data_IF_122589853795
#
_entry.id   IF_122589853795
#
_cell.length_a   1.000
_cell.length_b   1.000
_cell.length_c   1.000
_cell.angle_alpha   90.00
_cell.angle_beta   90.00
_cell.angle_gamma   90.00
#
_symmetry.space_group_name_H-M   'P 1'
#
loop_
_entity.id
_entity.type
_entity.pdbx_description
1 polymer ?
#
# COMPACT_ATOMS: atom_id res chain seq x y z
N UNK A 1 -9.14 -8.26 -17.20
CA UNK A 1 -10.23 -7.85 -16.41
C UNK A 1 -11.00 -6.69 -17.50
N UNK A 2 -12.33 -6.68 -17.53
CA UNK A 2 -12.72 -5.93 -17.98
C UNK A 2 -12.70 -4.26 -17.41
N UNK A 3 -12.63 -2.76 -17.72
CA UNK A 3 -12.41 -2.11 -17.01
C UNK A 3 -13.70 -1.63 -15.91
N UNK A 4 -13.52 -1.17 -15.26
CA UNK A 4 -14.51 -0.87 -14.14
C UNK A 4 -14.71 0.74 -13.40
N UNK A 5 -16.01 1.02 -14.24
CA UNK A 5 -16.05 3.34 -13.97
C UNK A 5 -15.37 3.55 -13.14
N UNK A 6 -14.72 4.44 -13.05
CA UNK A 6 -13.74 5.45 -11.86
C UNK A 6 -12.64 4.51 -11.00
N UNK A 7 -12.50 3.80 -11.93
CA UNK A 7 -11.06 2.75 -11.31
C UNK A 7 -10.27 2.29 -12.32
N UNK A 8 -8.78 2.98 -12.27
CA UNK A 8 -7.62 3.37 -13.06
C UNK A 8 -6.86 1.87 -12.57
N UNK A 9 -6.54 1.46 -13.36
CA UNK A 9 -5.63 0.00 -13.43
C UNK A 9 -4.05 0.30 -13.97
N UNK A 10 -3.40 -0.36 -13.33
CA UNK A 10 -1.82 -0.25 -13.22
C UNK A 10 -1.12 -2.06 -13.51
N UNK A 11 -1.14 -2.36 -14.78
CA UNK A 11 -0.67 -3.98 -14.40
C UNK A 11 0.29 -3.90 -14.30
N UNK A 12 1.34 -5.17 -13.31
CA UNK A 12 2.28 -4.57 -13.22
C UNK A 12 2.77 -5.94 -12.12
N UNK A 13 4.08 -6.27 -11.51
CA UNK A 13 4.25 -6.82 -10.42
C UNK A 13 4.43 -5.50 -9.60
N UNK A 14 3.99 -5.55 -8.30
CA UNK A 14 3.95 -4.84 -7.13
C UNK A 14 5.44 -4.79 -6.75
N UNK A 15 6.15 -6.02 -6.99
CA UNK A 15 7.92 -5.99 -6.32
C UNK A 15 8.44 -4.91 -6.97
N UNK A 16 7.96 -4.82 -8.47
CA UNK A 16 8.81 -3.91 -9.48
C UNK A 16 8.83 -2.79 -8.66
N UNK A 17 10.28 -1.77 -9.05
CA UNK A 17 10.10 -0.49 -8.42
C UNK A 17 9.19 0.23 -9.33
N UNK A 18 9.51 -0.31 -11.20
CA UNK A 18 9.19 0.59 -11.85
C UNK A 18 7.18 0.43 -11.74
N UNK A 19 6.90 -0.60 -11.73
CA UNK A 19 5.30 -0.73 -11.39
C UNK A 19 5.29 -0.16 -10.06
N UNK A 20 5.96 0.41 -9.05
CA UNK A 20 5.34 1.36 -7.78
C UNK A 20 5.94 2.68 -8.83
N UNK A 21 6.23 3.20 -9.23
CA UNK A 21 6.72 4.42 -9.70
C UNK A 21 5.69 4.27 -10.85
N UNK A 22 5.11 3.74 -11.74
CA UNK A 22 3.81 4.11 -12.69
C UNK A 22 2.37 3.98 -11.56
N UNK A 23 2.08 3.66 -10.43
CA UNK A 23 1.46 3.75 -8.89
C UNK A 23 1.48 4.94 -8.46
N UNK A 24 2.56 5.44 -8.15
CA UNK A 24 2.63 6.94 -7.16
C UNK A 24 2.43 8.09 -8.09
N UNK A 25 2.66 7.77 -9.53
CA UNK A 25 2.45 8.86 -10.83
C UNK A 25 0.89 8.74 -11.03
N UNK A 26 0.17 7.55 -10.82
CA UNK A 26 -1.12 7.45 -11.66
C UNK A 26 -1.88 8.04 -10.51
N UNK A 27 -1.66 8.03 -8.75
CA UNK A 27 -2.43 8.90 -8.33
C UNK A 27 -2.67 10.44 -8.33
N UNK A 28 -1.90 10.90 -8.96
CA UNK A 28 -1.59 12.24 -8.97
C UNK A 28 -2.80 12.54 -10.20
N UNK A 29 -3.58 12.33 -11.11
CA UNK A 29 -3.93 12.36 -11.93
C UNK A 29 -5.85 12.23 -11.59
N UNK A 30 -6.28 13.40 -11.66
CA UNK A 30 -7.65 13.68 -11.55
C UNK A 30 -8.44 12.79 -12.50
N UNK A 31 -8.73 11.59 -12.81
CA UNK A 31 -9.25 10.77 -13.71
C UNK A 31 -10.67 10.73 -14.10
N UNK A 32 -11.41 12.17 -13.73
CA UNK A 32 -12.54 12.60 -14.01
C UNK A 32 -13.21 12.56 -15.75
N UNK A 33 -14.04 12.00 -15.89
CA UNK A 33 -15.09 10.78 -17.01
C UNK A 33 -14.48 11.70 -18.20
N UNK A 34 -14.78 10.71 -19.03
CA UNK A 34 -14.66 10.78 -20.49
C UNK A 34 -12.95 10.47 -21.12
N UNK A 35 -13.20 9.38 -21.69
CA UNK A 35 -11.73 8.69 -21.94
C UNK A 35 -10.70 9.18 -22.55
N UNK A 36 -9.57 8.63 -22.14
CA UNK A 36 -8.72 9.60 -23.24
C UNK A 36 -7.76 7.89 -23.34
N UNK A 37 -6.67 7.51 -24.08
CA UNK A 37 -6.09 7.15 -24.52
C UNK A 37 -4.35 7.14 -24.42
N UNK A 38 -4.11 6.13 -23.25
CA UNK A 38 -2.44 6.05 -23.19
C UNK A 38 -1.69 6.54 -24.74
N UNK A 39 -1.21 7.63 -24.78
CA UNK A 39 0.06 7.68 -25.52
C UNK A 39 1.12 7.71 -25.39
N UNK A 40 1.73 6.64 -26.71
CA UNK A 40 2.85 5.80 -26.89
C UNK A 40 4.02 7.08 -26.63
N UNK A 41 4.72 6.99 -25.42
CA UNK A 41 6.20 7.73 -25.77
C UNK A 41 6.54 8.77 -24.86
N UNK A 42 5.92 9.19 -23.95
CA UNK A 42 6.37 9.67 -22.75
C UNK A 42 6.94 8.87 -21.32
N UNK A 43 8.45 8.81 -21.71
CA UNK A 43 9.65 8.82 -20.93
C UNK A 43 10.36 9.96 -21.28
N UNK A 44 10.78 10.81 -20.71
CA UNK A 44 11.60 11.72 -20.39
C UNK A 44 12.07 12.57 -19.03
N UNK A 45 13.26 12.00 -18.89
CA UNK A 45 13.80 12.46 -17.15
C UNK A 45 13.33 12.41 -16.41
N UNK A 46 14.34 11.86 -15.17
CA UNK A 46 13.85 11.52 -14.06
C UNK A 46 13.95 12.80 -13.04
N UNK A 47 13.42 12.74 -12.07
CA UNK A 47 12.87 13.37 -10.62
C UNK A 47 11.34 13.13 -10.87
N UNK A 48 10.29 12.28 -10.93
CA UNK A 48 8.84 12.34 -10.77
C UNK A 48 8.24 12.79 -8.53
N UNK A 49 7.97 13.95 -8.97
CA UNK A 49 7.53 14.39 -7.95
C UNK A 49 5.90 13.98 -7.91
N UNK A 50 5.58 12.97 -6.51
CA UNK A 50 4.53 12.23 -7.03
C UNK A 50 2.99 13.46 -6.59
N UNK A 51 2.47 13.98 -7.81
CA UNK A 51 1.73 14.91 -7.59
C UNK A 51 0.20 14.23 -6.76
N UNK A 52 -0.69 13.03 -6.49
CA UNK A 52 -1.68 13.04 -6.33
C UNK A 52 -0.99 11.70 -4.95
N UNK A 53 -2.19 11.54 -4.67
CA UNK A 53 -2.37 10.76 -2.94
C UNK A 53 -4.14 10.05 -2.72
N UNK A 54 -3.03 9.09 -1.90
CA UNK A 54 -4.47 8.19 -1.19
C UNK A 54 -4.31 8.63 0.32
N UNK A 55 -5.98 8.48 0.49
CA UNK A 55 -5.60 8.49 2.40
C UNK A 55 -6.16 6.78 2.52
N UNK A 56 -6.14 5.85 1.89
CA UNK A 56 -6.24 4.17 2.19
C UNK A 56 -5.01 3.40 1.23
N UNK A 57 -4.50 3.25 1.92
CA UNK A 57 -3.82 1.64 0.85
C UNK A 57 -4.19 0.27 1.17
N UNK A 58 -4.92 -0.67 0.71
CA UNK A 58 -5.42 -1.79 0.60
C UNK A 58 -4.71 -2.73 -0.11
N UNK A 59 -4.23 -3.55 0.41
CA UNK A 59 -3.06 -4.93 -0.18
C UNK A 59 -3.85 -6.13 0.24
N UNK A 60 -4.61 -6.94 -0.76
CA UNK A 60 -4.85 -8.28 -0.59
C UNK A 60 -3.59 -9.48 -1.55
N UNK A 61 -2.87 -8.45 -1.85
CA UNK A 61 -1.76 -9.79 -2.30
C UNK A 61 -1.06 -10.59 -1.41
N UNK A 62 -1.13 -11.80 -1.87
CA UNK A 62 -0.40 -12.82 -1.38
C UNK A 62 0.93 -13.10 -2.37
N UNK A 63 1.72 -14.13 -1.54
CA UNK A 63 2.71 -15.07 -2.49
C UNK A 63 2.23 -15.89 -3.26
N UNK A 64 3.16 -16.22 -4.39
CA UNK A 64 3.05 -17.82 -4.94
C UNK A 64 3.15 -18.86 -3.50
N UNK A 65 2.41 -19.52 -3.37
CA UNK A 65 2.20 -20.79 -2.16
C UNK A 65 3.32 -21.79 -2.25
N UNK A 66 3.75 -21.96 -1.98
CA UNK A 66 5.04 -23.13 -1.83
C UNK A 66 4.48 -24.70 -1.13
N UNK A 67 3.49 -24.08 0.06
CA UNK A 67 2.97 -25.43 0.85
C UNK A 67 3.80 -25.16 2.35
N UNK A 68 4.99 -24.77 1.71
CA UNK A 68 6.10 -24.55 3.10
C UNK A 68 5.61 -23.38 4.09
N UNK A 69 4.78 -23.91 4.69
CA UNK A 69 4.75 -22.53 5.77
C UNK A 69 5.69 -21.67 6.27
N UNK A 70 6.65 -21.96 6.72
CA UNK A 70 8.38 -20.83 7.23
C UNK A 70 8.04 -19.87 5.81
N UNK A 71 8.71 -20.37 4.65
CA UNK A 71 9.16 -19.66 3.46
C UNK A 71 8.13 -18.81 2.97
N UNK A 72 6.51 -19.35 3.03
CA UNK A 72 5.06 -18.82 2.57
C UNK A 72 4.86 -17.79 3.58
N UNK A 73 5.04 -18.07 4.80
CA UNK A 73 5.01 -16.26 5.85
C UNK A 73 6.28 -15.44 5.76
N UNK A 74 7.27 -16.12 5.49
CA UNK A 74 8.14 -14.95 5.29
C UNK A 74 8.03 -14.26 3.49
N UNK A 75 7.90 -14.76 2.42
CA UNK A 75 7.42 -14.20 1.67
C UNK A 75 6.40 -13.33 1.99
N UNK A 76 5.46 -13.56 2.76
CA UNK A 76 4.06 -12.77 2.83
C UNK A 76 4.43 -11.06 3.94
N UNK A 77 5.67 -11.56 4.70
CA UNK A 77 5.93 -10.69 5.67
C UNK A 77 6.75 -9.40 4.60
N UNK A 78 7.72 -10.04 3.51
CA UNK A 78 8.48 -9.37 2.46
C UNK A 78 7.70 -8.39 2.14
N UNK A 79 6.41 -8.96 1.24
CA UNK A 79 5.18 -8.09 0.44
C UNK A 79 5.02 -7.02 1.46
N UNK A 80 4.53 -7.31 2.85
CA UNK A 80 3.90 -6.24 3.29
C UNK A 80 4.76 -5.06 3.71
N UNK A 81 6.22 -5.63 3.71
CA UNK A 81 7.17 -4.26 4.08
C UNK A 81 7.29 -3.71 3.05
N UNK A 82 7.12 -4.39 1.95
CA UNK A 82 7.29 -3.54 0.38
C UNK A 82 5.94 -2.59 0.48
N UNK A 83 5.04 -2.75 1.32
CA UNK A 83 3.68 -2.15 1.26
C UNK A 83 3.52 -1.14 1.94
N UNK A 84 4.15 -1.24 3.11
CA UNK A 84 4.70 -0.08 3.93
C UNK A 84 5.07 0.53 3.34
N UNK A 85 6.57 0.74 3.09
CA UNK A 85 7.61 1.18 2.41
C UNK A 85 6.73 2.07 1.15
N UNK A 86 6.09 1.65 0.56
CA UNK A 86 5.25 2.26 -0.29
C UNK A 86 4.09 3.39 -0.24
N UNK A 87 3.57 2.55 1.09
CA UNK A 87 2.69 3.34 2.05
C UNK A 87 3.27 4.93 2.50
N UNK A 88 4.00 4.68 3.48
CA UNK A 88 5.09 5.88 3.81
C UNK A 88 5.30 6.45 2.91
N UNK A 89 5.86 6.34 1.69
CA UNK A 89 6.35 7.18 0.51
C UNK A 89 5.11 7.83 0.32
N UNK A 90 4.10 7.61 -0.23
CA UNK A 90 2.76 8.04 -0.75
C UNK A 90 2.50 8.80 0.29
N UNK A 91 2.29 8.64 1.30
CA UNK A 91 2.14 9.44 2.82
C UNK A 91 2.94 11.05 3.40
N UNK A 92 4.09 10.69 3.04
CA UNK A 92 5.06 11.29 3.78
C UNK A 92 4.97 12.49 2.10
N UNK A 93 4.77 12.31 1.11
CA UNK A 93 4.61 13.19 -0.05
C UNK A 93 3.81 14.43 -0.11
N UNK A 94 2.39 13.85 0.81
CA UNK A 94 1.51 14.86 1.17
C UNK A 94 2.21 15.81 2.64
N UNK A 95 3.25 15.20 3.17
CA UNK A 95 3.33 16.27 4.41
C UNK A 95 3.80 17.19 4.02
N UNK A 96 5.01 17.18 3.13
CA UNK A 96 5.79 17.86 2.83
C UNK A 96 4.94 19.51 2.14
N UNK A 97 3.81 19.17 1.35
CA UNK A 97 2.90 20.15 0.82
C UNK A 97 2.02 20.91 1.74
N UNK A 98 1.77 20.79 3.10
CA UNK A 98 1.20 21.08 4.14
C UNK A 98 2.08 21.96 5.30
N UNK A 99 2.32 23.02 5.17
CA UNK A 99 3.24 23.08 6.36
C UNK A 99 1.91 24.25 7.55
N UNK A 100 0.87 23.78 7.57
CA UNK A 100 -0.21 23.67 8.26
C UNK A 100 -0.82 22.40 9.13
N UNK A 101 -0.56 23.05 10.76
CA UNK A 101 -1.19 22.25 11.54
C UNK A 101 -2.09 21.24 11.59
N UNK A 102 -1.61 19.53 12.33
CA UNK A 102 -1.60 18.57 12.47
C UNK A 102 -2.93 18.30 12.36
N UNK A 103 -4.26 18.63 10.73
CA UNK A 103 -5.44 18.45 10.76
C UNK A 103 -6.38 16.87 10.80
N UNK A 104 -7.18 16.67 11.13
CA UNK A 104 -8.31 15.46 11.17
C UNK A 104 -8.00 14.82 10.31
N UNK A 105 -7.52 15.38 9.41
CA UNK A 105 -7.22 14.48 7.44
C UNK A 105 -5.66 14.04 7.82
N UNK A 106 -4.91 14.05 8.34
CA UNK A 106 -3.41 13.01 8.44
C UNK A 106 -3.97 12.21 9.50
N UNK A 107 -5.04 12.27 10.53
CA UNK A 107 -5.48 10.73 10.75
C UNK A 107 -5.95 10.00 9.73
N UNK A 108 -6.20 10.30 8.92
CA UNK A 108 -7.05 9.25 7.76
C UNK A 108 -5.76 8.51 7.27
N UNK A 109 -4.71 8.53 7.52
CA UNK A 109 -4.15 7.50 6.32
C UNK A 109 -3.48 6.36 7.01
N UNK A 110 -4.58 5.43 6.11
CA UNK A 110 -4.57 3.99 6.45
C UNK A 110 -4.04 3.03 5.74
N UNK A 111 -2.95 1.96 6.01
CA UNK A 111 -2.99 0.51 5.77
C UNK A 111 -3.59 -0.67 5.71
N UNK A 112 -4.18 -1.11 5.02
CA UNK A 112 -4.60 -2.60 5.25
C UNK A 112 -4.44 -3.37 4.64
N UNK A 113 -3.01 -4.48 4.94
CA UNK A 113 -2.39 -5.27 4.71
C UNK A 113 -2.37 -6.67 5.01
N UNK A 114 -3.36 -7.42 4.25
CA UNK A 114 -3.00 -8.88 4.25
C UNK A 114 -1.96 -9.68 4.86
N UNK A 115 -1.98 -10.79 5.50
CA UNK A 115 -0.85 -11.56 6.44
C UNK A 115 -1.50 -12.76 6.43
N UNK A 116 -0.72 -13.73 6.06
CA UNK A 116 -0.78 -15.30 6.95
C UNK A 116 -0.50 -15.35 8.40
N UNK A 117 -1.22 -15.63 9.27
CA UNK A 117 -0.65 -16.22 10.76
C UNK A 117 0.95 -17.31 10.45
N UNK A 118 1.76 -16.80 11.16
CA UNK A 118 3.22 -17.00 11.72
C UNK A 118 4.23 -16.38 12.23
N UNK A 119 5.46 -17.08 12.49
CA UNK A 119 6.31 -16.17 13.66
C UNK A 119 6.81 -15.33 12.92
N UNK A 120 7.37 -14.31 14.03
CA UNK A 120 8.09 -13.07 13.59
C UNK A 120 7.19 -12.10 12.90
N UNK A 121 5.97 -12.11 12.88
CA UNK A 121 5.35 -10.64 12.52
C UNK A 121 5.36 -9.77 13.45
N UNK A 122 5.20 -10.06 14.64
CA UNK A 122 5.88 -8.73 15.91
C UNK A 122 6.84 -7.89 15.63
N UNK A 123 7.83 -8.60 14.36
CA UNK A 123 8.94 -7.51 14.12
C UNK A 123 8.09 -6.52 13.10
N UNK A 124 7.51 -7.05 12.34
CA UNK A 124 6.68 -6.04 11.26
C UNK A 124 5.85 -5.01 12.27
N UNK A 125 4.84 -5.63 13.10
CA UNK A 125 3.70 -4.58 13.93
C UNK A 125 4.23 -4.14 14.94
N UNK A 126 5.84 -4.08 15.32
CA UNK A 126 6.97 -2.82 15.70
C UNK A 126 7.13 -1.95 14.68
N UNK A 127 7.55 -2.30 13.85
CA UNK A 127 8.46 -1.63 12.35
C UNK A 127 6.79 -0.31 12.06
N UNK A 128 5.89 -1.13 12.06
CA UNK A 128 4.53 -0.39 11.88
C UNK A 128 4.42 0.46 12.94
N UNK A 129 4.38 0.34 14.38
CA UNK A 129 4.06 1.17 15.44
C UNK A 129 4.49 2.14 15.77
N UNK A 130 6.12 2.12 15.39
CA UNK A 130 6.66 3.40 15.22
C UNK A 130 6.27 3.99 14.07
N UNK A 131 5.19 4.17 13.01
CA UNK A 131 4.97 5.29 11.81
C UNK A 131 3.64 5.45 12.23
N UNK A 132 3.05 4.52 12.65
CA UNK A 132 1.76 4.41 13.01
C UNK A 132 1.33 4.67 14.09
N UNK A 133 0.19 5.68 14.70
CA UNK A 133 -0.34 5.78 15.66
C UNK A 133 -1.48 4.39 16.34
N UNK A 134 -2.36 4.07 15.87
CA UNK A 134 -2.51 2.68 15.77
C UNK A 134 -2.48 1.76 15.14
N UNK A 135 -2.08 -0.20 15.18
CA UNK A 135 -1.78 -0.67 14.96
C UNK A 135 -2.15 -2.15 15.39
N UNK A 136 -2.80 -2.79 14.84
CA UNK A 136 -3.38 -4.08 15.03
C UNK A 136 -3.45 -5.11 14.15
N UNK A 137 -3.83 -6.43 14.52
CA UNK A 137 -4.02 -7.50 13.17
C UNK A 137 -5.99 -7.74 13.64
N UNK A 138 -6.23 -7.80 12.56
CA UNK A 138 -7.63 -8.15 12.10
C UNK A 138 -7.50 -9.62 11.70
N UNK A 139 -8.93 -10.63 12.25
CA UNK A 139 -9.20 -11.75 11.69
C UNK A 139 -10.51 -11.04 11.06
N UNK A 140 -10.74 -11.49 9.66
CA UNK A 140 -11.46 -11.08 9.04
C UNK A 140 -13.04 -12.26 9.50
N UNK A 141 -14.23 -11.87 9.96
CA UNK A 141 -15.73 -13.03 9.81
C UNK A 141 -15.60 -13.75 8.67
N UNK A 142 -15.41 -13.22 7.44
CA UNK A 142 -15.49 -13.79 6.00
C UNK A 142 -14.20 -15.35 6.10
N UNK A 143 -13.03 -15.50 6.83
CA UNK A 143 -11.93 -15.59 7.05
C UNK A 143 -12.38 -17.41 7.29
N UNK A 144 -12.61 -18.36 6.98
CA UNK A 144 -12.68 -19.72 7.31
C UNK A 144 -11.83 -20.17 8.83
N UNK A 145 -12.32 -20.48 9.32
CA UNK A 145 -11.56 -20.98 10.80
C UNK A 145 -10.44 -22.01 10.70
N UNK A 146 -9.86 -22.38 9.66
CA UNK A 146 -9.22 -23.25 8.97
C UNK A 146 -7.93 -22.22 8.44
N UNK A 147 -8.22 -21.32 7.86
CA UNK A 147 -7.62 -20.38 6.99
C UNK A 147 -6.20 -19.48 8.51
N UNK A 148 -4.95 -19.51 7.42
CA UNK A 148 -4.44 -18.38 8.52
C UNK A 148 -3.96 -17.29 8.18
N UNK A 149 -5.08 -16.87 7.19
CA UNK A 149 -5.47 -15.26 6.75
C UNK A 149 -5.67 -14.49 7.63
N UNK A 150 -4.98 -12.88 7.90
CA UNK A 150 -5.71 -11.97 9.02
C UNK A 150 -4.79 -10.53 8.02
N UNK A 151 -5.57 -9.47 8.52
CA UNK A 151 -4.86 -8.58 8.35
C UNK A 151 -4.31 -7.42 9.13
N UNK A 152 -3.30 -6.71 8.83
CA UNK A 152 -2.28 -5.83 9.94
C UNK A 152 -3.13 -4.68 9.25
N UNK A 153 -3.93 -3.75 10.26
CA UNK A 153 -4.43 -2.43 10.25
C UNK A 153 -3.28 -1.52 10.89
N UNK A 154 -3.00 -0.65 9.72
CA UNK A 154 -2.04 0.31 10.61
C UNK A 154 -2.75 2.23 10.16
N UNK A 155 -3.11 2.68 11.08
CA UNK A 155 -3.92 4.30 10.98
C UNK A 155 -3.05 5.05 11.53
N UNK A 156 -3.28 6.20 11.06
CA UNK A 156 -2.70 7.82 11.48
C UNK A 156 -1.21 7.01 11.39
N UNK A 157 -0.87 7.43 10.38
CA UNK A 157 0.67 7.50 9.61
C UNK A 157 1.08 8.93 10.34
N UNK A 158 2.47 9.20 10.83
CA UNK A 158 3.04 9.92 12.20
C UNK A 158 4.19 10.40 11.12
N UNK A 159 4.33 10.83 9.99
CA UNK A 159 5.49 11.09 9.36
C UNK A 159 6.60 11.10 9.95
N UNK A 160 7.31 9.97 10.27
CA UNK A 160 8.61 9.28 10.79
C UNK A 160 9.16 8.19 10.04
N UNK A 161 9.87 9.11 9.12
CA UNK A 161 10.85 7.74 8.32
C UNK A 161 12.03 7.53 8.74
#
# INVERSE_FOLDING_TARGET
>A
MAPVPGVSFVLGDFSNAETQATLRQALGRDVGGDGMKLAEGMWKDGGGECEGTADVILSDMAPDLSGDKFRDHRRTLDLAYQVLAFADTVFASQEVRKNSARTKKQRRKTVLCKLFKGRDEEELLRHARSRYEDVRILKPKASRGESGEQYMLARGFKGRV
#
